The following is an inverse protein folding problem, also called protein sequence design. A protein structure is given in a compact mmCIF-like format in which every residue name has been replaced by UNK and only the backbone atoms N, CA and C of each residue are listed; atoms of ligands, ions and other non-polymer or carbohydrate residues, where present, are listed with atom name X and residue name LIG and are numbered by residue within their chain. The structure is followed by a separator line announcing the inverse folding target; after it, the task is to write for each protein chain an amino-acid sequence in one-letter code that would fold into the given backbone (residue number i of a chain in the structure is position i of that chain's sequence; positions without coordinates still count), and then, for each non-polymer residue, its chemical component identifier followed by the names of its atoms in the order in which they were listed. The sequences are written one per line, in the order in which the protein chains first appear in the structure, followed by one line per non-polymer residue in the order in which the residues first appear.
data_IF_609342311911
#
_entry.id   IF_609342311911
#
_cell.length_a   1.000
_cell.length_b   1.000
_cell.length_c   1.000
_cell.angle_alpha   90.00
_cell.angle_beta   90.00
_cell.angle_gamma   90.00
#
_symmetry.space_group_name_H-M   'P 1'
#
loop_
_entity.id
_entity.type
_entity.pdbx_description
1 polymer ?
#
# COMPACT_ATOMS: atom_id res chain seq x y z
N UNK A 1 0.21 -17.69 44.16
CA UNK A 1 -0.49 -16.91 43.24
C UNK A 1 -0.12 -16.12 41.92
N UNK A 2 1.43 -16.77 41.32
CA UNK A 2 1.66 -15.87 40.52
C UNK A 2 1.52 -16.45 38.97
N UNK A 3 0.86 -17.65 38.74
CA UNK A 3 0.89 -17.94 37.31
C UNK A 3 -0.16 -17.03 36.20
N UNK A 4 -1.26 -16.35 37.45
CA UNK A 4 -2.68 -15.84 36.38
C UNK A 4 -2.20 -14.61 36.01
N UNK A 5 -0.68 -13.69 36.58
CA UNK A 5 -0.22 -12.85 36.10
C UNK A 5 0.91 -13.03 35.13
N UNK A 6 1.79 -13.62 34.71
CA UNK A 6 2.40 -14.20 33.95
C UNK A 6 1.62 -14.43 32.66
N UNK A 7 0.30 -15.47 32.23
CA UNK A 7 -0.34 -15.49 31.40
C UNK A 7 -1.32 -14.17 30.68
N UNK A 8 -1.60 -13.19 31.66
CA UNK A 8 -1.83 -11.91 31.15
C UNK A 8 -0.57 -11.20 30.45
N UNK A 9 0.12 -11.18 31.36
CA UNK A 9 1.28 -10.62 30.45
C UNK A 9 1.63 -11.21 28.84
N UNK A 10 1.64 -12.05 28.95
CA UNK A 10 1.80 -13.04 27.78
C UNK A 10 0.44 -12.59 26.56
N UNK A 11 -0.82 -12.26 27.34
CA UNK A 11 -2.08 -12.35 26.28
C UNK A 11 -1.41 -10.95 26.05
N UNK A 12 -1.51 -9.92 27.01
CA UNK A 12 -1.23 -8.27 26.46
C UNK A 12 -0.06 -8.17 25.40
N UNK A 13 1.08 -8.92 25.76
CA UNK A 13 1.85 -8.56 24.37
C UNK A 13 2.10 -9.60 23.11
N UNK A 14 1.48 -10.27 23.55
CA UNK A 14 0.67 -10.81 22.09
C UNK A 14 -0.32 -10.32 21.14
N UNK A 15 -1.25 -9.57 22.25
CA UNK A 15 -2.00 -8.87 20.75
C UNK A 15 -1.48 -7.30 20.69
N UNK A 16 -0.20 -6.57 21.43
CA UNK A 16 0.35 -5.52 20.41
C UNK A 16 1.11 -6.16 19.40
N UNK A 17 2.12 -7.39 19.81
CA UNK A 17 2.89 -7.63 18.47
C UNK A 17 2.71 -7.94 17.30
N UNK A 18 1.25 -8.49 16.74
CA UNK A 18 0.92 -8.32 16.09
C UNK A 18 -0.11 -6.91 15.12
N UNK A 19 0.70 -6.15 15.49
CA UNK A 19 0.33 -4.88 14.39
C UNK A 19 1.02 -4.18 13.22
N UNK A 20 0.69 -4.66 12.01
CA UNK A 20 1.90 -4.65 10.97
C UNK A 20 1.41 -4.11 10.09
N UNK A 21 1.77 -3.00 9.14
CA UNK A 21 1.38 -2.09 7.93
C UNK A 21 0.97 -3.43 7.11
N UNK A 22 0.45 -3.26 6.49
CA UNK A 22 -0.05 -3.74 4.96
C UNK A 22 0.16 -2.94 3.91
N UNK A 23 0.93 -3.39 3.20
CA UNK A 23 2.01 -2.96 2.01
C UNK A 23 1.59 -3.36 0.70
N UNK A 24 1.07 -2.95 -0.12
CA UNK A 24 1.09 -2.93 -1.51
C UNK A 24 2.13 -2.25 -2.26
N UNK A 25 2.38 -3.00 -3.64
CA UNK A 25 3.44 -2.40 -4.69
C UNK A 25 2.98 -2.90 -6.03
N UNK A 26 3.16 -2.03 -6.85
CA UNK A 26 3.15 -2.08 -8.44
C UNK A 26 4.01 -1.02 -8.93
N UNK A 27 4.47 -1.97 -9.99
CA UNK A 27 5.43 -1.35 -10.74
C UNK A 27 5.48 -0.97 -12.71
N UNK A 28 5.55 -0.49 -13.09
CA UNK A 28 5.45 -0.40 -14.45
C UNK A 28 6.44 0.75 -15.40
N UNK A 29 6.12 0.47 -16.54
CA UNK A 29 6.87 1.10 -17.81
C UNK A 29 6.18 2.34 -18.02
N UNK A 30 6.73 3.91 -17.89
CA UNK A 30 5.86 4.88 -18.75
C UNK A 30 6.71 5.53 -19.52
N UNK A 31 6.23 6.55 -20.35
CA UNK A 31 6.34 7.37 -21.71
C UNK A 31 5.64 8.03 -21.93
N UNK A 32 5.61 9.62 -20.66
CA UNK A 32 5.48 10.59 -21.23
C UNK A 32 6.12 11.24 -21.88
N UNK A 33 5.24 12.58 -22.35
CA UNK A 33 6.19 13.39 -23.94
C UNK A 33 7.36 14.05 -22.90
N UNK A 34 7.10 13.90 -21.63
CA UNK A 34 9.45 14.43 -21.41
C UNK A 34 10.00 13.02 -21.09
N UNK A 35 9.74 12.52 -21.67
CA UNK A 35 10.65 10.98 -22.00
C UNK A 35 10.26 9.78 -20.74
N UNK A 36 11.10 8.66 -21.19
CA UNK A 36 10.97 7.73 -20.39
C UNK A 36 11.64 7.27 -19.10
N UNK A 37 10.44 6.74 -18.02
CA UNK A 37 10.95 6.10 -16.36
C UNK A 37 10.22 4.78 -16.37
N UNK A 38 10.80 4.63 -15.29
CA UNK A 38 10.30 3.35 -14.52
C UNK A 38 9.56 3.76 -13.50
N UNK A 39 8.76 3.62 -13.23
CA UNK A 39 7.86 3.95 -11.94
C UNK A 39 7.34 3.04 -11.17
N UNK A 40 7.47 2.77 -9.88
CA UNK A 40 7.11 2.20 -8.63
C UNK A 40 6.14 2.65 -7.58
N UNK A 41 5.17 2.55 -7.60
CA UNK A 41 4.07 3.03 -6.33
C UNK A 41 3.80 2.00 -5.57
N UNK A 42 4.18 2.42 -3.87
CA UNK A 42 4.08 1.74 -3.29
C UNK A 42 2.99 2.20 -2.02
N UNK A 43 1.98 1.77 -1.72
CA UNK A 43 1.16 2.01 -0.54
C UNK A 43 0.82 1.03 0.60
N UNK A 44 1.38 2.15 1.55
CA UNK A 44 1.29 1.76 3.53
C UNK A 44 -0.13 2.09 3.61
N UNK A 45 -0.81 0.91 4.07
CA UNK A 45 -1.64 0.77 4.58
C UNK A 45 -1.74 0.43 6.89
N UNK A 46 -1.61 1.93 7.64
CA UNK A 46 -1.22 1.38 8.57
C UNK A 46 -2.12 1.05 9.43
N UNK A 47 -2.34 0.63 10.39
CA UNK A 47 -2.95 0.64 11.82
C UNK A 47 -4.01 1.04 11.92
N UNK A 48 -3.57 2.77 12.39
CA UNK A 48 -4.31 3.39 12.89
C UNK A 48 -5.12 4.50 11.31
N UNK A 49 -5.33 3.69 10.63
CA UNK A 49 -6.12 4.32 9.02
C UNK A 49 -5.81 4.94 8.60
N UNK A 50 -4.35 5.26 9.03
CA UNK A 50 -3.57 6.30 8.23
C UNK A 50 -3.11 5.50 6.81
N UNK A 51 -2.74 5.85 5.50
CA UNK A 51 -2.21 5.33 4.23
C UNK A 51 -0.72 6.54 4.40
N UNK A 52 0.28 5.78 3.46
CA UNK A 52 1.17 6.55 2.76
C UNK A 52 1.65 6.07 1.57
N UNK A 53 1.04 6.70 0.24
CA UNK A 53 1.49 6.13 -0.98
C UNK A 53 2.85 6.76 -2.04
N UNK A 54 3.48 6.09 -1.68
CA UNK A 54 4.85 6.90 -2.53
C UNK A 54 4.65 6.27 -3.81
N UNK A 55 5.17 7.29 -4.57
CA UNK A 55 5.30 7.45 -5.95
C UNK A 55 6.54 7.75 -6.49
N UNK A 56 7.86 6.70 -6.78
CA UNK A 56 8.51 6.57 -7.04
C UNK A 56 9.32 6.15 -8.39
N UNK A 57 10.03 7.07 -9.12
CA UNK A 57 10.54 7.30 -10.23
C UNK A 57 11.69 7.03 -10.72
N UNK A 58 12.15 6.12 -11.45
CA UNK A 58 13.94 5.65 -11.43
C UNK A 58 14.20 5.87 -12.98
N UNK A 59 15.28 6.20 -13.49
CA UNK A 59 15.43 6.33 -14.92
C UNK A 59 15.55 4.79 -15.27
N UNK A 60 16.05 3.83 -14.93
CA UNK A 60 15.86 2.74 -15.28
C UNK A 60 15.11 1.17 -14.62
N UNK A 61 14.61 0.59 -14.67
CA UNK A 61 14.26 -0.61 -13.95
C UNK A 61 15.87 -1.49 -13.11
N UNK A 62 16.82 -0.73 -14.09
CA UNK A 62 18.36 -1.60 -13.22
C UNK A 62 18.81 -0.92 -12.10
N UNK A 63 17.96 0.90 -12.18
CA UNK A 63 18.18 1.72 -11.39
C UNK A 63 17.50 1.34 -9.86
N UNK A 64 15.99 1.26 -10.32
CA UNK A 64 15.11 0.53 -9.44
C UNK A 64 15.74 -0.53 -8.25
N UNK A 65 16.49 -1.51 -9.11
CA UNK A 65 17.05 -2.70 -8.29
C UNK A 65 18.49 -2.16 -7.79
N UNK A 66 19.40 -1.11 -7.84
CA UNK A 66 19.51 -0.98 -7.06
C UNK A 66 19.45 0.49 -5.68
N UNK A 67 17.92 0.65 -5.92
CA UNK A 67 17.20 2.01 -4.88
C UNK A 67 17.90 3.15 -5.89
N UNK A 68 18.29 3.75 -6.57
CA UNK A 68 18.67 4.81 -7.09
C UNK A 68 17.51 5.75 -7.57
N UNK A 69 17.04 6.34 -6.73
CA UNK A 69 16.07 7.16 -7.37
C UNK A 69 16.18 8.14 -8.08
N UNK A 70 15.44 8.69 -8.98
CA UNK A 70 15.26 10.07 -9.88
C UNK A 70 14.58 11.19 -8.93
N UNK A 71 13.42 10.52 -8.36
CA UNK A 71 12.13 11.47 -7.55
C UNK A 71 11.19 10.82 -7.20
N UNK A 72 10.73 10.96 -5.93
CA UNK A 72 9.84 10.41 -5.52
C UNK A 72 8.59 11.67 -4.63
N UNK A 73 7.51 11.37 -5.00
CA UNK A 73 6.11 12.52 -4.60
C UNK A 73 5.65 11.49 -3.21
N UNK A 74 5.06 11.60 -1.93
CA UNK A 74 4.43 11.13 -1.44
C UNK A 74 3.34 11.56 -0.83
N UNK A 75 1.77 10.84 -0.89
CA UNK A 75 0.61 11.17 -0.79
C UNK A 75 -0.11 10.71 0.34
N UNK A 76 -0.75 11.03 1.38
CA UNK A 76 -0.68 10.83 2.82
C UNK A 76 -2.97 11.06 2.90
N UNK A 77 -2.72 9.82 3.71
CA UNK A 77 -4.42 10.09 3.93
C UNK A 77 -4.95 9.23 4.96
N UNK A 78 -5.77 9.10 4.92
CA UNK A 78 -7.04 7.81 5.30
C UNK A 78 -7.50 6.93 4.86
N UNK A 79 -7.58 5.77 5.19
CA UNK A 79 -8.10 4.70 4.52
C UNK A 79 -9.13 3.58 4.91
N UNK A 80 -9.80 3.03 4.54
CA UNK A 80 -11.27 2.07 5.27
C UNK A 80 -11.41 0.87 3.97
N UNK A 81 -11.70 -0.27 4.69
CA UNK A 81 -12.12 -1.21 3.92
C UNK A 81 -14.18 -1.10 3.76
N UNK A 82 -14.79 -1.48 2.46
CA UNK A 82 -16.00 -1.61 2.65
C UNK A 82 -16.03 -2.74 1.64
N UNK A 83 -16.20 -3.83 2.56
CA UNK A 83 -16.22 -5.33 1.84
C UNK A 83 -15.17 -5.43 1.09
N UNK A 84 -15.15 -5.89 -0.18
CA UNK A 84 -14.06 -6.02 -0.78
C UNK A 84 -13.26 -4.80 -1.24
N UNK A 85 -13.71 -3.46 -1.10
CA UNK A 85 -13.34 -2.30 -2.00
C UNK A 85 -12.93 -1.48 -0.76
N UNK A 86 -11.38 -1.21 -0.94
CA UNK A 86 -10.39 -0.24 -0.20
C UNK A 86 -10.37 1.17 -0.96
N UNK A 87 -10.89 1.81 0.12
CA UNK A 87 -10.95 3.42 0.06
C UNK A 87 -10.11 3.91 0.80
N UNK A 88 -9.36 4.90 -0.14
CA UNK A 88 -7.81 5.88 0.10
C UNK A 88 -8.57 7.39 0.04
N UNK A 89 -8.88 7.98 0.71
CA UNK A 89 -9.15 9.21 0.86
C UNK A 89 -8.36 10.48 1.37
N UNK A 90 -8.46 11.77 1.45
CA UNK A 90 -8.03 12.53 1.55
C UNK A 90 -8.63 13.68 1.41
N UNK A 91 -8.93 14.96 1.45
CA UNK A 91 -9.69 16.12 1.37
C UNK A 91 -9.72 17.10 0.29
N UNK A 92 -8.69 15.93 -0.49
CA UNK A 92 -8.95 16.42 -2.17
C UNK A 92 -9.35 15.65 -3.25
N UNK A 93 -9.29 13.60 -2.61
CA UNK A 93 -9.08 12.88 -3.62
C UNK A 93 -9.86 11.22 -2.97
N UNK A 94 -10.66 10.75 -3.71
CA UNK A 94 -11.20 9.76 -3.38
C UNK A 94 -10.74 8.59 -4.22
N UNK A 95 -9.16 7.37 -3.77
CA UNK A 95 -9.23 6.19 -4.66
C UNK A 95 -9.96 5.02 -4.20
N UNK A 96 -10.29 4.27 -5.40
CA UNK A 96 -10.96 2.71 -4.90
C UNK A 96 -9.85 1.84 -5.48
N UNK A 97 -9.89 1.19 -4.57
CA UNK A 97 -9.15 -0.05 -5.21
C UNK A 97 -10.24 -1.47 -4.65
N UNK A 98 -10.56 -2.55 -5.80
CA UNK A 98 -11.25 -3.77 -5.28
C UNK A 98 -10.08 -4.82 -5.12
N UNK A 99 -10.04 -5.50 -4.23
CA UNK A 99 -9.58 -6.86 -3.49
C UNK A 99 -9.77 -7.48 -4.97
N UNK A 100 -8.81 -8.16 -5.42
CA UNK A 100 -8.72 -9.17 -6.23
C UNK A 100 -8.83 -10.51 -5.78
N UNK A 101 -7.69 -10.74 -4.58
CA UNK A 101 -7.79 -11.76 -3.99
C UNK A 101 -7.05 -11.14 -2.77
N UNK A 102 -6.61 -12.18 -1.81
CA UNK A 102 -5.82 -11.84 -0.16
C UNK A 102 -4.62 -11.13 -0.07
N UNK A 103 -4.03 -11.86 -2.00
CA UNK A 103 -2.52 -10.74 -1.73
C UNK A 103 -2.69 -9.77 -3.02
N UNK A 104 -4.07 -9.15 -3.59
CA UNK A 104 -3.82 -8.04 -4.78
C UNK A 104 -4.85 -7.69 -4.80
N UNK A 105 -4.94 -6.15 -4.56
CA UNK A 105 -5.95 -5.23 -5.09
C UNK A 105 -5.46 -4.22 -6.30
N UNK A 106 -6.42 -4.06 -6.94
CA UNK A 106 -6.81 -3.39 -8.43
C UNK A 106 -7.56 -2.30 -8.30
N UNK A 107 -6.83 -1.16 -9.25
CA UNK A 107 -7.30 0.04 -8.96
C UNK A 107 -8.97 0.11 -9.93
N UNK A 108 -10.09 0.42 -9.24
CA UNK A 108 -10.99 0.88 -10.02
C UNK A 108 -11.26 2.14 -10.20
N UNK A 109 -12.18 2.31 -11.76
CA UNK A 109 -12.13 3.47 -12.20
C UNK A 109 -13.90 3.73 -12.52
N UNK A 110 -14.16 4.36 -11.81
CA UNK A 110 -15.53 4.61 -12.05
C UNK A 110 -16.72 3.61 -11.47
N UNK A 111 -16.11 2.80 -10.27
CA UNK A 111 -17.13 1.41 -9.66
C UNK A 111 -17.23 0.33 -10.90
N UNK A 112 -16.78 0.61 -11.60
CA UNK A 112 -17.29 -0.28 -12.49
C UNK A 112 -16.64 -0.87 -13.31
N UNK A 113 -14.85 -0.28 -13.94
CA UNK A 113 -13.85 -1.00 -14.72
C UNK A 113 -12.89 -1.26 -13.96
N UNK A 114 -12.12 -2.59 -13.40
CA UNK A 114 -11.28 -2.42 -13.35
C UNK A 114 -9.63 -2.61 -13.94
N UNK A 115 -8.84 -2.21 -13.56
CA UNK A 115 -7.30 -1.92 -13.93
C UNK A 115 -6.59 -3.19 -14.01
N UNK A 116 -6.19 -3.82 -15.40
CA UNK A 116 -6.14 -4.94 -15.44
C UNK A 116 -4.61 -5.41 -14.41
N UNK A 117 -3.57 -4.22 -14.30
CA UNK A 117 -2.43 -3.72 -13.65
C UNK A 117 -2.89 -4.08 -11.98
N UNK A 118 -2.39 -5.19 -11.50
CA UNK A 118 -3.01 -5.28 -9.84
C UNK A 118 -1.72 -4.45 -9.16
N UNK A 119 -1.94 -4.36 -7.93
CA UNK A 119 -0.97 -4.18 -6.70
C UNK A 119 -0.57 -5.61 -6.22
N UNK A 120 0.24 -5.74 -6.04
CA UNK A 120 1.11 -6.75 -5.38
C UNK A 120 1.26 -6.92 -3.67
N UNK A 121 0.77 -7.35 -2.88
CA UNK A 121 0.77 -7.18 -1.01
C UNK A 121 2.50 -8.00 -1.10
N UNK A 122 3.12 -7.11 -0.36
CA UNK A 122 4.72 -7.11 -0.69
C UNK A 122 4.76 -7.74 1.13
N UNK A 123 4.37 -7.31 1.98
CA UNK A 123 4.16 -7.35 3.94
C UNK A 123 2.66 -7.75 4.35
N UNK A 124 2.67 -8.56 5.26
CA UNK A 124 1.34 -8.48 5.97
C UNK A 124 2.09 -7.57 7.57
#
# INVERSE_FOLDING_TARGET
MNKTLVIVFFLVNFVFAQKRDIIYRIAYDSYPANGYFYGVSVLYLKDDYSYRLSYQKYNSRKMARKNVLRSSVDEYGKWKMLGDTLLLYDNRQLLRFIKVNNKKIAFLIDDIERFDHCWKKVKY
#
